data_IF_456867473785
#
_entry.id   IF_456867473785
#
_cell.length_a   1.000
_cell.length_b   1.000
_cell.length_c   1.000
_cell.angle_alpha   90.00
_cell.angle_beta   90.00
_cell.angle_gamma   90.00
#
_symmetry.space_group_name_H-M   'P 1'
#
loop_
_entity.id
_entity.type
_entity.pdbx_description
1 polymer ?
#
# COMPACT_ATOMS: atom_id res chain seq x y z
N UNK A 1 -17.63 2.71 -9.77
CA UNK A 1 -16.96 1.91 -9.69
C UNK A 1 -15.93 3.23 -9.89
N UNK A 2 -14.42 2.52 -9.35
CA UNK A 2 -13.42 3.42 -9.81
C UNK A 2 -12.74 3.04 -10.82
N UNK A 3 -12.43 3.47 -11.70
CA UNK A 3 -11.67 3.39 -13.00
C UNK A 3 -9.77 3.63 -12.48
N UNK A 4 -9.62 4.17 -11.93
CA UNK A 4 -8.14 4.21 -12.40
C UNK A 4 -7.78 4.09 -10.66
N UNK A 5 -5.94 3.76 -10.83
CA UNK A 5 -5.07 3.96 -9.64
C UNK A 5 -5.44 4.94 -8.53
N UNK A 6 -5.25 6.11 -9.63
CA UNK A 6 -5.10 7.35 -8.89
C UNK A 6 -6.81 7.49 -7.90
N UNK A 7 -7.63 7.25 -8.60
CA UNK A 7 -8.73 7.76 -8.20
C UNK A 7 -8.91 6.96 -7.05
N UNK A 8 -8.57 5.80 -6.83
CA UNK A 8 -8.42 4.54 -5.66
C UNK A 8 -7.58 4.75 -4.33
N UNK A 9 -6.48 5.65 -4.70
CA UNK A 9 -5.63 6.08 -3.74
C UNK A 9 -6.07 7.38 -2.75
N UNK A 10 -6.62 8.08 -4.04
CA UNK A 10 -7.89 9.57 -3.50
C UNK A 10 -8.69 8.99 -2.44
N UNK A 11 -9.98 7.90 -2.70
CA UNK A 11 -10.78 7.33 -2.68
C UNK A 11 -9.99 6.93 -0.61
N UNK A 12 -9.27 6.05 -0.86
CA UNK A 12 -8.73 5.39 0.26
C UNK A 12 -8.49 6.46 0.96
N UNK A 13 -7.75 7.31 0.42
CA UNK A 13 -7.07 8.52 1.43
C UNK A 13 -7.85 9.50 1.62
N UNK A 14 -9.23 9.75 1.40
CA UNK A 14 -10.23 10.62 2.09
C UNK A 14 -10.82 9.63 3.20
N UNK A 15 -11.16 8.29 2.60
CA UNK A 15 -11.97 7.46 3.88
C UNK A 15 -10.82 6.93 4.68
N UNK A 16 -10.01 7.11 5.22
CA UNK A 16 -9.24 7.05 6.28
C UNK A 16 -9.16 8.49 7.22
N UNK A 17 -8.77 9.73 6.07
CA UNK A 17 -8.95 10.90 7.14
C UNK A 17 -10.45 11.03 7.27
N UNK A 18 -11.50 10.87 6.93
CA UNK A 18 -12.61 11.56 6.62
C UNK A 18 -13.17 10.54 7.97
N UNK A 19 -13.11 9.70 8.10
CA UNK A 19 -13.40 8.43 9.49
C UNK A 19 -12.80 8.59 10.78
N UNK A 20 -12.99 9.21 11.84
CA UNK A 20 -12.86 9.20 13.28
C UNK A 20 -12.66 8.00 13.52
N UNK A 21 -12.54 6.90 13.33
CA UNK A 21 -12.55 5.42 13.68
C UNK A 21 -10.98 5.18 13.46
N UNK A 22 -10.40 5.75 12.04
CA UNK A 22 -8.62 5.20 11.85
C UNK A 22 -7.92 5.91 12.54
N UNK A 23 -8.86 7.49 13.19
CA UNK A 23 -7.61 8.88 13.41
C UNK A 23 -6.77 7.52 14.93
N UNK A 24 -6.88 6.83 15.25
CA UNK A 24 -5.92 6.07 16.70
C UNK A 24 -5.20 5.44 16.06
N UNK A 25 -4.94 4.78 14.89
CA UNK A 25 -3.97 4.44 14.24
C UNK A 25 -2.92 4.62 14.00
N UNK A 26 -1.47 4.29 14.09
CA UNK A 26 -0.48 4.56 14.21
C UNK A 26 -0.06 4.83 13.06
N UNK A 27 -0.19 4.13 11.76
CA UNK A 27 -0.17 4.15 10.31
C UNK A 27 -0.83 5.29 9.49
N UNK A 28 -2.24 5.59 10.55
CA UNK A 28 -2.66 6.74 9.84
C UNK A 28 -2.15 8.30 10.38
N UNK A 29 -1.87 8.27 11.69
CA UNK A 29 -1.16 9.57 12.56
C UNK A 29 0.21 10.07 11.37
N UNK A 30 1.12 8.45 11.42
CA UNK A 30 2.45 8.60 11.06
C UNK A 30 2.94 9.12 9.01
N UNK A 31 1.21 8.85 8.56
CA UNK A 31 1.24 8.81 7.04
C UNK A 31 2.31 7.63 6.61
N UNK A 32 2.20 6.61 7.14
CA UNK A 32 2.70 5.34 6.52
C UNK A 32 1.92 3.89 6.07
N UNK A 33 1.15 4.82 5.07
CA UNK A 33 0.20 3.73 4.00
C UNK A 33 0.69 3.58 2.78
N UNK A 34 0.61 1.87 2.50
CA UNK A 34 1.09 1.25 1.29
C UNK A 34 0.40 0.76 0.22
N UNK A 35 0.28 1.25 -0.51
CA UNK A 35 -0.82 0.71 -1.49
C UNK A 35 0.17 -0.19 -2.39
N UNK A 36 -0.84 -1.75 -2.38
CA UNK A 36 -0.31 -2.69 -2.75
C UNK A 36 -0.73 -2.76 -4.42
N UNK A 37 0.37 -2.69 -5.15
CA UNK A 37 0.30 -2.93 -6.84
C UNK A 37 -0.60 -3.60 -7.24
N UNK A 38 -1.89 -3.82 -8.13
CA UNK A 38 -2.76 -4.89 -8.39
C UNK A 38 -2.34 -6.01 -9.39
N UNK A 39 -0.83 -5.40 -9.99
CA UNK A 39 -0.23 -6.82 -10.83
C UNK A 39 0.98 -7.59 -10.03
N UNK A 40 0.74 -6.94 -8.55
CA UNK A 40 1.73 -8.10 -7.48
C UNK A 40 0.38 -8.97 -6.39
N UNK A 41 -0.32 -7.96 -6.50
CA UNK A 41 -1.72 -8.65 -5.21
C UNK A 41 -3.12 -8.58 -5.65
N UNK A 42 -3.74 -8.12 -6.94
CA UNK A 42 -4.69 -8.37 -7.10
C UNK A 42 -5.36 -10.00 -8.16
N UNK A 43 -4.05 -9.88 -9.23
CA UNK A 43 -3.43 -11.21 -9.59
C UNK A 43 -2.57 -11.80 -9.35
N UNK A 44 -2.84 -13.42 -9.04
CA UNK A 44 -1.92 -14.20 -9.14
C UNK A 44 -0.37 -14.07 -9.65
N UNK A 45 0.36 -13.83 -9.48
CA UNK A 45 2.18 -13.34 -9.98
C UNK A 45 2.43 -14.56 -10.04
N UNK A 46 2.54 -16.09 -10.06
CA UNK A 46 2.73 -16.93 -10.85
C UNK A 46 3.89 -17.16 -9.73
N UNK A 47 5.14 -17.33 -11.16
CA UNK A 47 7.02 -16.91 -10.04
C UNK A 47 7.10 -16.30 -10.15
N UNK A 48 6.80 -15.39 -10.70
CA UNK A 48 7.25 -13.74 -9.49
C UNK A 48 6.76 -13.75 -8.18
N UNK A 49 6.13 -14.61 -7.45
CA UNK A 49 5.50 -14.21 -5.92
C UNK A 49 6.52 -13.48 -5.00
N UNK A 50 8.09 -13.56 -5.58
CA UNK A 50 9.07 -13.24 -4.95
C UNK A 50 8.98 -12.05 -5.02
N UNK A 51 8.44 -11.12 -6.38
CA UNK A 51 8.56 -9.75 -6.28
C UNK A 51 7.37 -9.15 -5.04
N UNK A 52 6.19 -9.59 -4.99
CA UNK A 52 5.49 -9.32 -4.27
C UNK A 52 6.15 -9.99 -3.02
N UNK A 53 6.88 -10.63 -2.42
CA UNK A 53 7.10 -11.02 -0.89
C UNK A 53 8.35 -9.28 -1.11
N UNK A 54 9.40 -9.17 -1.99
CA UNK A 54 9.73 -8.47 -1.75
C UNK A 54 9.36 -6.85 -1.48
N UNK A 55 8.71 -6.70 -2.21
CA UNK A 55 7.73 -5.46 -2.15
C UNK A 55 6.95 -5.39 -0.49
N UNK A 56 6.69 -6.47 -0.06
CA UNK A 56 6.35 -6.49 1.36
C UNK A 56 7.64 -5.94 2.09
N UNK A 57 8.70 -6.94 1.64
CA UNK A 57 9.66 -6.53 2.89
C UNK A 57 10.04 -5.03 3.09
N UNK A 58 10.30 -4.39 1.64
CA UNK A 58 10.58 -3.12 1.32
C UNK A 58 9.49 -2.29 2.18
N UNK A 59 8.16 -2.42 2.10
CA UNK A 59 6.75 -2.04 2.49
C UNK A 59 6.95 -1.62 3.91
N UNK A 60 7.20 -3.05 4.65
CA UNK A 60 8.09 -2.91 6.20
C UNK A 60 8.99 -2.40 7.14
N UNK A 61 10.05 -2.75 6.05
CA UNK A 61 11.61 -2.66 6.99
C UNK A 61 12.20 -1.53 6.11
N UNK A 62 11.91 -0.30 5.52
CA UNK A 62 12.69 0.41 4.46
C UNK A 62 13.97 0.75 4.76
N UNK A 63 14.54 0.57 5.95
CA UNK A 63 15.66 0.94 6.50
C UNK A 63 16.68 -0.30 6.47
N UNK A 64 16.01 -1.82 5.93
CA UNK A 64 17.04 -2.93 5.89
C UNK A 64 17.15 -3.62 4.20
N UNK A 65 16.22 -3.02 3.41
CA UNK A 65 15.56 -3.40 2.23
C UNK A 65 15.66 -2.32 1.13
N UNK A 66 15.62 -1.05 1.64
CA UNK A 66 15.17 -0.39 0.79
C UNK A 66 13.76 0.42 0.69
N UNK A 67 13.70 1.66 0.10
CA UNK A 67 12.23 2.38 -0.38
C UNK A 67 11.44 1.44 -1.35
N UNK A 68 9.98 1.34 -1.27
CA UNK A 68 9.27 1.16 -2.47
C UNK A 68 9.87 1.45 -3.33
N UNK A 69 10.00 1.33 -4.69
CA UNK A 69 9.28 2.14 -5.69
C UNK A 69 11.06 2.62 -6.27
N UNK A 70 11.78 2.38 -5.48
CA UNK A 70 13.65 2.45 -6.05
C UNK A 70 14.10 1.54 -6.87
#
# INVERSE_FOLDING_TARGET
>A
MVSSKDQAEERIKKDLESNPAWSGLRAVKEKKIVYLPQNLFLSNPGAKFYESVEYMAKAVYPEVYGNVGE
#
